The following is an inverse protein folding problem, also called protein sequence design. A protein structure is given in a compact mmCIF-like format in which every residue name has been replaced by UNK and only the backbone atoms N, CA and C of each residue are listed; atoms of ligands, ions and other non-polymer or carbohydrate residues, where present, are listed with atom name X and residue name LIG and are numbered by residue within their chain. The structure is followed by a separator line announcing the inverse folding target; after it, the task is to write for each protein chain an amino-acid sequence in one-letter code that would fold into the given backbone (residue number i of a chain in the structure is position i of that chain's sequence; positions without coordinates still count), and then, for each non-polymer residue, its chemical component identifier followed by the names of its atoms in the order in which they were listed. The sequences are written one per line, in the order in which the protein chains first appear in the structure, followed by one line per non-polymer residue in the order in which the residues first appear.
data_IF_769322430488
#
_entry.id   IF_769322430488
#
_cell.length_a   1.000
_cell.length_b   1.000
_cell.length_c   1.000
_cell.angle_alpha   90.00
_cell.angle_beta   90.00
_cell.angle_gamma   90.00
#
_symmetry.space_group_name_H-M   'P 1'
#
loop_
_entity.id
_entity.type
_entity.pdbx_description
1 polymer ?
#
# COMPACT_ATOMS: atom_id res chain seq x y z
N UNK A 1 -14.82 3.59 -12.98
CA UNK A 1 -14.97 5.23 -13.71
C UNK A 1 -14.37 5.01 -12.38
N UNK A 2 -12.83 6.11 -12.94
CA UNK A 2 -11.92 6.55 -11.52
C UNK A 2 -13.05 7.52 -10.55
N UNK A 3 -12.80 7.23 -9.16
CA UNK A 3 -13.39 8.12 -8.31
C UNK A 3 -13.35 9.66 -8.06
N UNK A 4 -11.99 9.98 -8.98
CA UNK A 4 -11.49 11.36 -8.98
C UNK A 4 -12.61 12.16 -9.75
N UNK A 5 -13.09 11.87 -10.54
CA UNK A 5 -14.29 12.73 -11.72
C UNK A 5 -14.96 13.21 -10.72
N UNK A 6 -15.31 12.93 -9.76
CA UNK A 6 -16.42 13.45 -8.52
C UNK A 6 -16.03 14.49 -7.68
N UNK A 7 -14.98 14.78 -7.71
CA UNK A 7 -13.64 15.72 -6.86
C UNK A 7 -14.16 17.50 -7.13
N UNK A 8 -13.79 17.64 -6.40
CA UNK A 8 -13.87 19.34 -6.96
C UNK A 8 -12.25 19.65 -7.03
N UNK A 9 -12.28 20.83 -7.72
CA UNK A 9 -10.95 21.19 -8.61
C UNK A 9 -9.85 21.52 -7.45
N UNK A 10 -10.57 22.24 -6.06
CA UNK A 10 -9.79 22.24 -4.55
C UNK A 10 -9.08 21.31 -4.20
N UNK A 11 -10.30 20.42 -4.16
CA UNK A 11 -9.79 18.92 -3.90
C UNK A 11 -9.00 18.26 -4.92
N UNK A 12 -8.81 18.65 -6.28
CA UNK A 12 -7.50 17.60 -6.80
C UNK A 12 -6.45 18.28 -6.30
N UNK A 13 -6.37 20.10 -6.44
CA UNK A 13 -5.84 20.70 -5.67
C UNK A 13 -4.55 20.20 -4.12
N UNK A 14 -5.76 19.95 -3.74
CA UNK A 14 -5.07 20.07 -1.85
C UNK A 14 -4.52 18.14 -2.20
N UNK A 15 -4.89 17.45 -3.00
CA UNK A 15 -4.36 16.14 -3.00
C UNK A 15 -3.05 16.15 -3.72
N UNK A 16 -3.12 17.09 -4.68
CA UNK A 16 -1.79 17.31 -5.59
C UNK A 16 -0.87 17.79 -4.58
N UNK A 17 -0.77 18.70 -3.45
CA UNK A 17 -0.62 19.87 -3.05
C UNK A 17 0.78 18.96 -1.58
N UNK A 18 -0.14 17.90 -1.86
CA UNK A 18 0.21 16.93 -0.33
C UNK A 18 1.72 16.13 -1.06
N UNK A 19 1.62 16.02 -2.47
CA UNK A 19 2.94 15.59 -3.29
C UNK A 19 4.17 16.27 -3.97
N UNK A 20 3.60 17.18 -4.23
CA UNK A 20 3.88 18.17 -5.47
C UNK A 20 3.95 19.67 -4.65
N UNK A 21 5.07 20.19 -5.55
CA UNK A 21 4.73 21.99 -5.17
C UNK A 21 3.73 22.06 -6.27
N UNK A 22 3.20 23.78 -6.33
CA UNK A 22 2.07 24.26 -6.61
C UNK A 22 2.83 25.30 -7.48
N UNK A 23 2.24 24.76 -9.20
CA UNK A 23 2.85 26.54 -10.18
C UNK A 23 1.78 27.79 -8.73
N UNK A 24 2.53 28.93 -9.70
CA UNK A 24 2.20 30.33 -9.14
C UNK A 24 0.67 30.10 -9.01
N UNK A 25 0.57 30.19 -10.86
CA UNK A 25 -0.73 30.17 -11.05
C UNK A 25 -2.11 29.56 -10.45
N UNK A 26 -1.43 28.26 -10.06
CA UNK A 26 -2.88 27.69 -9.19
C UNK A 26 -2.77 28.13 -8.23
N UNK A 27 -1.92 28.21 -7.34
CA UNK A 27 -1.64 28.82 -5.84
C UNK A 27 -2.42 30.34 -5.42
N UNK A 28 -1.87 31.38 -6.67
CA UNK A 28 -2.74 32.57 -6.47
C UNK A 28 -4.23 32.16 -7.54
N UNK A 29 -4.70 31.41 -7.53
CA UNK A 29 -6.26 30.83 -8.26
C UNK A 29 -6.99 30.24 -6.58
N UNK A 30 -6.10 29.22 -6.06
CA UNK A 30 -6.57 29.15 -4.97
C UNK A 30 -6.60 29.90 -3.45
N UNK A 31 -5.63 31.03 -4.03
CA UNK A 31 -5.89 32.31 -2.52
C UNK A 31 -6.96 32.96 -3.06
N UNK A 32 -7.63 33.18 -4.24
CA UNK A 32 -8.58 33.85 -4.89
C UNK A 32 -8.41 34.97 -5.12
N UNK A 33 -7.23 35.51 -5.66
CA UNK A 33 -6.90 36.01 -6.45
C UNK A 33 -7.58 36.63 -7.43
N UNK A 34 -7.72 37.91 -8.16
CA UNK A 34 -8.09 38.15 -9.38
C UNK A 34 -7.70 37.86 -10.53
N UNK A 35 -8.58 36.80 -11.86
CA UNK A 35 -7.64 36.15 -12.65
C UNK A 35 -8.34 36.94 -14.07
N UNK A 36 -7.27 36.38 -14.60
CA UNK A 36 -8.07 36.82 -16.39
C UNK A 36 -8.27 35.77 -16.86
N UNK A 37 -9.49 35.32 -17.97
CA UNK A 37 -10.38 34.66 -18.42
C UNK A 37 -9.14 33.49 -19.09
N UNK A 38 -8.21 33.95 -19.81
CA UNK A 38 -7.13 32.89 -20.04
C UNK A 38 -6.38 32.54 -18.94
N UNK A 39 -6.21 32.93 -17.63
CA UNK A 39 -5.46 32.00 -16.64
C UNK A 39 -6.19 31.27 -16.00
N UNK A 40 -7.72 31.85 -16.16
CA UNK A 40 -8.46 30.62 -15.46
C UNK A 40 -8.85 29.62 -16.37
N UNK A 41 -8.51 29.21 -17.75
CA UNK A 41 -8.22 28.66 -18.87
C UNK A 41 -7.48 27.50 -18.30
N UNK A 42 -5.92 27.96 -18.10
CA UNK A 42 -5.07 27.43 -17.87
C UNK A 42 -4.84 26.96 -16.89
N UNK A 43 -5.03 27.75 -15.51
CA UNK A 43 -5.46 26.73 -14.31
C UNK A 43 -6.72 25.31 -14.08
N UNK A 44 -7.39 25.38 -15.05
CA UNK A 44 -8.40 24.32 -15.49
C UNK A 44 -7.59 23.17 -16.03
N UNK A 45 -6.70 23.43 -17.57
CA UNK A 45 -6.21 22.49 -18.23
C UNK A 45 -5.25 22.02 -16.98
N UNK A 46 -4.66 22.31 -15.97
CA UNK A 46 -3.35 22.17 -15.02
C UNK A 46 -4.23 21.12 -14.39
N UNK A 47 -5.31 21.06 -13.82
CA UNK A 47 -6.25 20.83 -12.75
C UNK A 47 -6.68 19.42 -13.59
N UNK A 48 -6.95 19.64 -14.91
CA UNK A 48 -7.62 18.18 -15.41
C UNK A 48 -6.57 17.43 -15.77
N UNK A 49 -5.14 17.67 -15.59
CA UNK A 49 -3.65 16.87 -15.73
C UNK A 49 -3.69 16.25 -14.64
N UNK A 50 -3.93 16.96 -13.83
CA UNK A 50 -3.41 16.27 -12.21
C UNK A 50 -4.54 15.44 -12.10
N UNK A 51 -6.19 15.91 -12.35
CA UNK A 51 -7.15 14.67 -12.01
C UNK A 51 -6.60 12.87 -12.60
N UNK A 52 -6.02 13.26 -13.75
CA UNK A 52 -5.77 11.83 -14.40
C UNK A 52 -4.90 11.02 -14.15
N UNK A 53 -4.24 11.97 -13.37
CA UNK A 53 -2.34 11.68 -12.74
C UNK A 53 -2.82 10.88 -11.68
N UNK A 54 -3.81 11.57 -11.18
CA UNK A 54 -3.94 10.72 -9.71
C UNK A 54 -4.43 9.88 -9.61
N UNK A 55 -5.29 9.18 -10.92
CA UNK A 55 -6.24 7.91 -11.02
C UNK A 55 -5.50 6.96 -11.91
N UNK A 56 -3.89 7.66 -12.15
CA UNK A 56 -3.16 6.45 -12.87
C UNK A 56 -2.21 5.65 -12.59
N UNK A 57 -2.26 4.09 -12.30
CA UNK A 57 -1.39 3.37 -11.82
C UNK A 57 0.11 3.77 -12.38
N UNK A 58 0.08 3.80 -13.73
CA UNK A 58 1.42 4.17 -14.25
C UNK A 58 2.17 5.22 -13.71
N UNK A 59 1.19 6.42 -13.69
CA UNK A 59 2.01 7.66 -13.16
C UNK A 59 2.41 7.58 -11.58
N UNK A 60 1.15 6.57 -10.38
CA UNK A 60 1.95 6.25 -8.97
C UNK A 60 3.01 5.21 -8.93
N UNK A 61 3.48 4.52 -9.81
CA UNK A 61 4.32 3.18 -9.76
C UNK A 61 5.81 4.07 -10.61
N UNK A 62 5.48 4.96 -11.22
CA UNK A 62 6.23 5.94 -11.54
C UNK A 62 7.24 6.82 -10.49
N UNK A 63 5.90 7.71 -9.98
CA UNK A 63 6.50 8.08 -8.92
C UNK A 63 7.46 7.33 -7.66
N UNK A 64 6.86 6.32 -7.47
CA UNK A 64 7.80 5.38 -6.39
C UNK A 64 8.51 4.90 -6.57
N UNK A 65 8.48 4.35 -7.60
CA UNK A 65 10.04 3.89 -8.56
C UNK A 65 11.13 5.13 -8.51
N UNK A 66 10.84 5.86 -9.19
CA UNK A 66 12.27 6.99 -9.42
C UNK A 66 12.71 7.71 -7.81
N UNK A 67 11.54 7.74 -7.23
CA UNK A 67 12.03 8.03 -5.48
C UNK A 67 12.79 7.17 -4.76
N UNK A 68 12.35 5.94 -5.17
CA UNK A 68 13.37 4.52 -3.97
C UNK A 68 14.18 4.12 -4.74
N UNK A 69 14.39 4.28 -6.94
CA UNK A 69 16.26 4.37 -7.49
C UNK A 69 17.34 5.50 -6.77
N UNK A 70 16.38 6.60 -6.62
CA UNK A 70 17.35 8.04 -6.54
C UNK A 70 17.71 7.60 -5.35
N UNK A 71 17.16 7.25 -4.33
CA UNK A 71 17.96 6.97 -2.82
C UNK A 71 18.61 5.58 -2.76
N UNK A 72 18.06 4.16 -3.14
CA UNK A 72 18.85 3.55 -3.12
C UNK A 72 20.36 3.41 -4.10
N UNK A 73 20.23 3.97 -5.17
CA UNK A 73 21.69 5.03 -6.07
C UNK A 73 22.84 5.19 -5.25
N UNK A 74 21.87 6.50 -4.27
CA UNK A 74 22.87 7.80 -3.69
C UNK A 74 23.40 6.63 -2.41
N UNK A 75 22.61 5.74 -1.86
CA UNK A 75 23.29 5.09 -0.97
C UNK A 75 24.45 4.18 -1.03
N UNK A 76 24.11 3.75 -2.33
CA UNK A 76 25.55 2.93 -2.91
C UNK A 76 26.32 3.72 -3.80
N UNK A 77 26.41 5.25 -3.48
CA UNK A 77 27.28 5.28 -4.51
C UNK A 77 27.14 5.18 -6.15
N UNK A 78 26.28 4.72 -6.53
CA UNK A 78 26.46 4.45 -7.75
C UNK A 78 25.64 4.86 -8.30
N UNK A 79 25.06 4.84 -9.91
CA UNK A 79 24.53 5.27 -10.54
C UNK A 79 24.10 4.53 -11.87
N UNK A 80 23.08 4.35 -12.49
CA UNK A 80 22.21 3.42 -13.49
C UNK A 80 20.61 3.35 -12.77
N UNK A 81 20.34 1.86 -13.53
CA UNK A 81 18.89 1.71 -13.69
C UNK A 81 18.41 0.47 -12.22
N UNK A 82 17.73 0.81 -11.36
CA UNK A 82 17.25 0.06 -10.19
C UNK A 82 16.56 -0.90 -10.41
N UNK A 83 15.56 -0.44 -11.16
CA UNK A 83 14.28 -1.38 -11.54
C UNK A 83 14.66 -2.28 -12.73
N UNK A 84 14.32 -3.36 -13.21
CA UNK A 84 13.41 -4.03 -14.15
C UNK A 84 12.77 -3.08 -15.30
N UNK A 85 12.25 -2.70 -16.43
CA UNK A 85 11.81 -2.10 -17.62
C UNK A 85 10.42 -1.72 -16.88
N UNK A 86 9.26 -2.60 -17.12
CA UNK A 86 7.86 -2.75 -16.95
C UNK A 86 7.36 -3.22 -15.48
N UNK A 87 6.63 -2.57 -14.83
CA UNK A 87 5.63 -3.31 -13.91
C UNK A 87 4.80 -4.33 -14.33
N UNK A 88 4.23 -4.97 -14.40
CA UNK A 88 3.05 -6.09 -14.34
C UNK A 88 2.16 -5.64 -13.77
N UNK A 89 0.59 -5.31 -14.19
CA UNK A 89 -0.51 -4.94 -13.71
C UNK A 89 -1.60 -5.84 -13.80
N UNK A 90 -2.23 -6.75 -12.89
CA UNK A 90 -3.25 -7.56 -13.19
C UNK A 90 -4.54 -7.64 -11.69
N UNK A 91 -5.33 -6.91 -13.46
CA UNK A 91 -6.53 -7.71 -11.88
C UNK A 91 -6.89 -8.24 -11.72
N UNK A 92 -7.49 -8.32 -10.23
CA UNK A 92 -8.17 -10.10 -9.73
C UNK A 92 -9.72 -9.58 -9.87
N UNK A 93 -10.37 -10.32 -10.34
CA UNK A 93 -12.20 -10.14 -10.62
C UNK A 93 -12.83 -11.05 -10.12
N UNK A 94 -11.83 -11.67 -9.07
CA UNK A 94 -12.89 -12.71 -8.21
C UNK A 94 -12.52 -13.23 -7.09
N UNK A 95 -13.06 -13.51 -5.67
CA UNK A 95 -12.42 -13.98 -5.07
C UNK A 95 -11.44 -15.01 -4.73
N UNK A 96 -11.37 -15.95 -5.66
CA UNK A 96 -10.41 -17.23 -5.64
C UNK A 96 -8.69 -16.17 -6.20
N UNK A 97 -8.98 -15.49 -7.22
CA UNK A 97 -7.70 -15.02 -7.47
C UNK A 97 -7.48 -13.68 -6.28
N UNK A 98 -8.33 -13.19 -5.71
CA UNK A 98 -7.77 -12.49 -4.52
C UNK A 98 -7.16 -13.46 -3.40
N UNK A 99 -7.89 -14.72 -2.91
CA UNK A 99 -7.11 -15.10 -1.58
C UNK A 99 -5.86 -15.63 -2.57
N UNK A 100 -5.58 -16.41 -3.54
CA UNK A 100 -4.32 -16.86 -4.55
C UNK A 100 -3.12 -15.89 -4.64
N UNK A 101 -3.82 -14.27 -4.69
CA UNK A 101 -2.74 -13.62 -5.00
C UNK A 101 -2.19 -12.81 -3.21
N UNK A 102 -2.72 -12.90 -2.26
CA UNK A 102 -2.28 -13.10 -0.98
C UNK A 102 -1.71 -13.89 -0.42
N UNK A 103 -2.21 -15.13 -0.43
CA UNK A 103 -1.60 -16.35 0.04
C UNK A 103 -0.33 -16.58 -1.10
N UNK A 104 0.03 -16.08 -2.51
CA UNK A 104 0.94 -15.67 -3.04
C UNK A 104 2.10 -14.99 -2.38
N UNK A 105 1.62 -14.00 -1.86
CA UNK A 105 2.35 -12.82 -1.26
C UNK A 105 3.40 -13.15 0.12
N UNK A 106 2.28 -13.46 0.94
CA UNK A 106 2.39 -13.95 1.97
C UNK A 106 3.57 -15.27 2.11
N UNK A 107 3.27 -16.01 1.33
CA UNK A 107 4.33 -16.95 1.09
C UNK A 107 5.69 -17.07 0.48
N UNK A 108 5.72 -15.63 -0.43
CA UNK A 108 7.10 -15.95 -1.25
C UNK A 108 8.37 -15.34 -0.35
N UNK A 109 8.15 -15.33 1.28
CA UNK A 109 9.44 -14.92 1.88
C UNK A 109 9.98 -16.61 2.32
N UNK A 110 9.04 -17.65 2.26
CA UNK A 110 9.65 -18.76 2.81
C UNK A 110 9.88 -19.34 0.81
N UNK A 111 8.94 -18.97 -0.23
CA UNK A 111 9.42 -20.02 -1.45
C UNK A 111 10.88 -19.51 -1.75
N UNK A 112 11.35 -18.47 -1.23
CA UNK A 112 12.88 -17.42 -1.80
C UNK A 112 13.52 -18.42 -0.65
N UNK A 113 13.65 -19.08 0.43
CA UNK A 113 14.41 -19.49 1.60
C UNK A 113 15.01 -18.20 2.12
N UNK A 114 13.85 -17.85 2.67
CA UNK A 114 14.59 -16.48 3.36
C UNK A 114 14.06 -16.74 4.60
N UNK A 115 13.00 -17.79 5.02
CA UNK A 115 12.24 -18.06 6.35
C UNK A 115 11.63 -19.39 6.05
N UNK A 116 11.70 -19.95 7.52
CA UNK A 116 11.28 -21.37 7.12
C UNK A 116 9.26 -21.27 7.70
N UNK A 117 8.98 -19.71 8.54
CA UNK A 117 7.52 -19.86 8.87
C UNK A 117 6.92 -18.01 8.57
N UNK A 118 5.75 -18.32 8.01
CA UNK A 118 5.21 -16.80 7.88
C UNK A 118 5.24 -16.08 9.01
N UNK A 119 5.58 -16.02 10.38
CA UNK A 119 5.60 -15.30 11.40
C UNK A 119 6.84 -14.96 11.74
N UNK A 120 8.20 -15.17 10.85
CA UNK A 120 9.35 -15.02 10.81
C UNK A 120 10.05 -13.57 10.08
N UNK A 121 8.67 -13.10 9.46
CA UNK A 121 8.84 -11.90 8.78
C UNK A 121 8.31 -10.77 8.60
N UNK A 122 8.49 -9.68 9.27
CA UNK A 122 7.40 -8.61 9.69
C UNK A 122 7.26 -7.93 8.67
N UNK A 123 7.59 -7.73 7.34
CA UNK A 123 7.14 -7.12 6.17
C UNK A 123 6.19 -7.53 5.50
N UNK A 124 5.73 -8.47 6.16
CA UNK A 124 4.27 -9.41 4.84
C UNK A 124 3.15 -9.09 6.08
N UNK A 125 1.81 -9.64 5.24
CA UNK A 125 0.91 -9.34 5.88
C UNK A 125 0.30 -9.99 6.74
N UNK A 126 0.98 -11.27 6.22
CA UNK A 126 0.35 -12.58 7.71
C UNK A 126 0.87 -12.04 8.68
N UNK A 127 2.14 -11.53 8.95
CA UNK A 127 2.80 -11.50 10.18
C UNK A 127 2.20 -10.57 10.89
N UNK A 128 1.91 -9.60 10.68
CA UNK A 128 0.65 -8.56 11.32
C UNK A 128 -0.41 -9.17 11.46
N UNK A 129 -0.90 -9.88 11.19
CA UNK A 129 -2.61 -10.75 11.01
C UNK A 129 -2.06 -11.60 12.28
N UNK A 130 -0.99 -12.33 12.18
CA UNK A 130 -0.96 -13.10 13.54
C UNK A 130 -0.66 -12.28 14.34
N UNK A 131 0.12 -11.28 14.74
CA UNK A 131 0.61 -10.63 15.84
C UNK A 131 -0.85 -10.17 16.36
N UNK A 132 -1.70 -9.89 15.64
CA UNK A 132 -3.23 -9.21 16.10
C UNK A 132 -3.87 -10.19 16.66
N UNK A 133 -3.81 -11.38 16.28
CA UNK A 133 -4.56 -12.50 16.19
C UNK A 133 -4.05 -12.80 17.96
N UNK A 134 -2.60 -12.89 18.03
CA UNK A 134 -1.93 -13.36 19.34
C UNK A 134 -2.90 -12.61 20.27
N UNK A 135 -2.48 -11.22 19.82
CA UNK A 135 -2.76 -9.66 20.99
C UNK A 135 -4.22 -9.65 21.52
N UNK A 136 -5.56 -10.24 20.78
CA UNK A 136 -6.64 -10.51 20.82
C UNK A 136 -7.02 -12.12 21.71
N UNK A 137 -6.44 -12.31 21.73
CA UNK A 137 -6.36 -14.02 22.18
C UNK A 137 -5.81 -13.64 23.09
N UNK A 138 -5.17 -12.68 23.97
CA UNK A 138 -4.37 -12.47 25.19
C UNK A 138 -5.28 -11.97 26.03
N UNK A 139 -6.17 -12.12 27.15
CA UNK A 139 -6.87 -11.70 28.11
C UNK A 139 -6.14 -10.54 28.97
N UNK A 140 -6.54 -9.39 28.71
CA UNK A 140 -6.05 -8.11 29.32
C UNK A 140 -5.30 -8.75 30.85
N UNK A 141 -4.48 -9.13 31.11
CA UNK A 141 -3.79 -9.59 32.42
C UNK A 141 -2.26 -9.68 32.10
N UNK A 142 -1.64 -8.34 32.28
CA UNK A 142 -0.63 -7.71 32.80
C UNK A 142 0.66 -7.49 31.29
N UNK A 143 1.12 -6.34 31.72
CA UNK A 143 2.42 -6.07 31.03
C UNK A 143 3.47 -6.79 31.15
N UNK A 144 3.81 -7.35 29.91
CA UNK A 144 5.31 -7.69 29.81
C UNK A 144 6.18 -7.05 29.26
N UNK A 145 6.67 -6.76 30.57
CA UNK A 145 8.33 -5.68 30.76
C UNK A 145 9.21 -7.02 30.50
N UNK A 146 9.10 -7.21 29.00
CA UNK A 146 10.61 -7.71 28.43
C UNK A 146 10.63 -7.52 27.17
N UNK A 147 11.18 -5.78 27.28
CA UNK A 147 11.96 -5.01 25.70
C UNK A 147 12.81 -6.10 25.09
N UNK A 148 12.11 -7.12 24.08
CA UNK A 148 13.32 -7.18 22.74
C UNK A 148 14.05 -5.86 22.68
N UNK A 149 15.27 -4.92 22.77
CA UNK A 149 15.49 -4.01 22.36
C UNK A 149 15.29 -4.15 20.38
N UNK A 150 14.76 -2.84 19.89
CA UNK A 150 14.97 -2.78 18.49
C UNK A 150 16.16 -2.80 18.01
N UNK A 151 16.79 -3.91 17.17
CA UNK A 151 17.99 -3.85 16.20
C UNK A 151 18.38 -2.60 15.80
N UNK A 152 19.07 -1.96 15.97
CA UNK A 152 19.58 -0.22 15.06
C UNK A 152 18.95 -0.23 13.17
N UNK A 153 19.28 -1.48 13.12
CA UNK A 153 18.77 -1.35 11.24
C UNK A 153 17.01 -1.59 10.98
N UNK A 154 16.48 -1.79 12.27
CA UNK A 154 14.96 -1.58 12.17
C UNK A 154 14.25 0.16 11.56
N UNK A 155 13.78 0.02 10.84
CA UNK A 155 13.34 1.02 10.03
C UNK A 155 12.29 1.83 11.74
N UNK A 156 12.20 3.27 11.98
CA UNK A 156 11.49 3.80 12.33
C UNK A 156 10.01 2.76 12.52
N UNK A 157 9.16 2.52 13.62
CA UNK A 157 8.03 2.28 13.46
C UNK A 157 7.48 3.64 12.78
N UNK A 158 6.58 3.21 11.48
CA UNK A 158 5.64 4.38 10.69
C UNK A 158 4.27 4.23 11.70
N UNK A 159 3.87 5.12 12.39
CA UNK A 159 2.99 5.85 13.70
C UNK A 159 1.97 5.68 12.29
N UNK A 160 1.50 5.15 11.50
CA UNK A 160 0.49 5.14 10.76
C UNK A 160 0.09 3.72 10.25
N UNK A 161 -1.29 3.80 11.50
CA UNK A 161 -1.75 2.60 11.24
C UNK A 161 -2.74 1.84 10.37
N UNK A 162 -1.17 0.99 9.33
CA UNK A 162 -1.72 1.06 8.34
C UNK A 162 -2.79 -0.22 8.23
N UNK A 163 -3.67 0.36 8.47
CA UNK A 163 -4.95 -0.60 8.00
C UNK A 163 -5.34 -1.84 7.69
N UNK A 164 -4.78 -3.02 7.55
CA UNK A 164 -4.76 -4.11 6.66
C UNK A 164 -6.54 -4.51 6.55
N UNK A 165 -6.82 -4.47 5.51
CA UNK A 165 -8.64 -4.92 5.54
C UNK A 165 -9.10 -5.96 6.14
N UNK A 166 -9.46 -5.60 6.99
CA UNK A 166 -10.13 -6.72 7.82
C UNK A 166 -10.96 -7.76 7.50
N UNK A 167 -10.81 -9.00 7.90
CA UNK A 167 -11.45 -10.04 7.50
C UNK A 167 -12.92 -9.72 8.18
N UNK A 168 -13.88 -10.83 7.44
CA UNK A 168 -15.52 -10.67 8.49
C UNK A 168 -15.30 -11.76 9.23
N UNK A 169 -16.06 -11.57 10.75
CA UNK A 169 -15.90 -12.17 11.71
C UNK A 169 -17.57 -12.12 11.37
N UNK A 170 -18.68 -11.93 10.67
CA UNK A 170 -19.83 -12.07 10.80
C UNK A 170 -19.85 -11.25 9.53
N UNK A 171 -20.98 -12.62 8.30
CA UNK A 171 -21.26 -11.94 7.16
C UNK A 171 -22.54 -10.86 6.96
N UNK A 172 -22.83 -10.11 8.32
CA UNK A 172 -23.56 -9.17 8.30
C UNK A 172 -23.52 -7.42 8.85
N UNK A 173 -22.16 -7.68 8.86
CA UNK A 173 -20.83 -6.35 8.88
C UNK A 173 -21.07 -5.71 7.73
N UNK A 174 -22.55 -4.92 7.55
CA UNK A 174 -23.31 -4.19 6.62
C UNK A 174 -22.23 -2.77 6.04
N UNK A 175 -21.43 -2.39 7.44
CA UNK A 175 -21.15 -0.55 6.91
C UNK A 175 -19.67 -0.60 6.98
N UNK A 176 -18.64 -1.53 7.00
CA UNK A 176 -17.31 -1.25 7.02
C UNK A 176 -16.66 -2.34 5.35
N UNK A 177 -15.96 -1.59 4.60
CA UNK A 177 -15.57 -2.81 4.23
C UNK A 177 -14.64 -3.68 4.92
N UNK A 178 -14.52 -5.22 4.35
CA UNK A 178 -14.42 -6.60 4.93
C UNK A 178 -13.41 -6.99 3.87
N UNK A 179 -12.88 -8.40 3.78
CA UNK A 179 -12.48 -8.70 3.07
C UNK A 179 -13.45 -10.27 3.50
N UNK A 180 -14.13 -10.91 2.30
CA UNK A 180 -15.77 -11.75 2.53
C UNK A 180 -15.26 -13.17 3.33
N UNK A 181 -13.97 -13.62 4.09
CA UNK A 181 -13.63 -14.55 4.59
C UNK A 181 -13.76 -14.59 5.98
N UNK A 182 -13.29 -15.82 6.52
CA UNK A 182 -12.80 -15.49 8.08
C UNK A 182 -11.46 -15.76 7.74
N UNK A 183 -10.78 -15.13 8.88
CA UNK A 183 -9.09 -15.13 9.06
C UNK A 183 -8.81 -16.48 9.40
N UNK A 184 -9.31 -17.09 9.93
CA UNK A 184 -9.00 -18.74 10.78
C UNK A 184 -8.96 -19.78 9.11
N UNK A 185 -9.55 -19.59 8.48
CA UNK A 185 -10.27 -20.18 7.43
C UNK A 185 -8.44 -19.67 6.33
N UNK A 186 -8.51 -18.43 6.11
CA UNK A 186 -7.15 -17.87 5.71
C UNK A 186 -6.01 -18.54 6.18
N UNK A 187 -5.85 -18.16 7.35
CA UNK A 187 -4.53 -19.05 7.62
C UNK A 187 -4.13 -20.36 7.85
N UNK A 188 -5.49 -21.16 7.44
CA UNK A 188 -5.72 -22.85 6.75
C UNK A 188 -5.04 -22.27 5.38
N UNK A 189 -5.67 -21.75 4.49
CA UNK A 189 -5.44 -21.92 2.86
C UNK A 189 -3.70 -21.84 3.16
N UNK A 190 -3.21 -20.51 3.98
CA UNK A 190 -1.64 -20.40 3.79
C UNK A 190 -0.91 -21.39 4.34
N UNK A 191 -1.41 -22.34 5.45
CA UNK A 191 -0.64 -23.37 5.73
C UNK A 191 -0.89 -24.48 5.06
N UNK A 192 -1.55 -25.06 4.31
CA UNK A 192 -2.00 -26.10 3.94
C UNK A 192 -0.96 -25.56 2.35
N UNK A 193 -1.55 -24.39 1.75
CA UNK A 193 -0.45 -23.88 0.64
C UNK A 193 1.01 -23.56 0.70
N UNK A 194 1.37 -23.30 2.09
CA UNK A 194 3.01 -23.24 2.40
C UNK A 194 3.52 -24.68 2.81
N UNK A 195 2.86 -26.05 3.01
CA UNK A 195 3.12 -27.31 3.22
C UNK A 195 3.66 -28.24 1.65
N UNK A 196 2.61 -27.36 0.76
CA UNK A 196 2.00 -28.22 -0.47
C UNK A 196 3.40 -28.31 -1.56
N UNK A 197 4.34 -29.29 -1.00
CA UNK A 197 5.41 -29.87 -1.90
C UNK A 197 5.56 -29.39 -3.60
N UNK A 198 5.89 -28.18 -4.57
CA UNK A 198 5.79 -28.58 -5.81
C UNK A 198 7.05 -29.34 -6.36
N UNK A 199 7.00 -30.98 -6.86
CA UNK A 199 8.04 -30.94 -7.63
C UNK A 199 9.13 -30.52 -8.83
N UNK A 200 8.09 -29.71 -8.93
CA UNK A 200 8.54 -28.28 -10.22
C UNK A 200 9.27 -27.48 -10.07
N UNK A 201 9.41 -26.84 -8.45
CA UNK A 201 10.18 -25.98 -8.21
C UNK A 201 10.85 -26.34 -6.86
#
# INVERSE_FOLDING_TARGET
MAQNSRLSDEAVVSRWQQLFSLPLLVDQWLSGTPQGEAELATVQDIIQVWRQRLCDISWFMRCLNEDIARRANKEDHCKGHFWESRFKSQALLDDNALLACMAYVDLNPIRAGMCDSVDAQDFTSIYERIAQFKAQQTPEGKPSSQGVRPDEHSAPPLNNKCLLLPFARDHNANQRPCLPFYLEEYFDLVDWTGRAIRDDK
#
